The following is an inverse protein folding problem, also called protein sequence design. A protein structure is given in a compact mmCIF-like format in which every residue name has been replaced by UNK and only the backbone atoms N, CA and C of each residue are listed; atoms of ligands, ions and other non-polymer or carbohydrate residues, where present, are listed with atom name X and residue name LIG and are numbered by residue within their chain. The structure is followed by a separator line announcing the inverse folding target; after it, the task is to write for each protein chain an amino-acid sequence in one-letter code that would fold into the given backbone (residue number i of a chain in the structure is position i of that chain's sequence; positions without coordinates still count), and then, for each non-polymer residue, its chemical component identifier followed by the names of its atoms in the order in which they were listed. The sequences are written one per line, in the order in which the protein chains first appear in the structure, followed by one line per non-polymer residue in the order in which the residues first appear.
data_IF_317150742188
#
_entry.id   IF_317150742188
#
_cell.length_a   1.000
_cell.length_b   1.000
_cell.length_c   1.000
_cell.angle_alpha   90.00
_cell.angle_beta   90.00
_cell.angle_gamma   90.00
#
_symmetry.space_group_name_H-M   'P 1'
#
loop_
_entity.id
_entity.type
_entity.pdbx_description
1 polymer ?
#
# COMPACT_ATOMS: atom_id res chain seq x y z
N UNK A 1 -15.05 0.60 -7.32
CA UNK A 1 -15.37 -0.30 -8.78
C UNK A 1 -16.72 0.60 -9.00
N UNK A 2 -17.07 0.59 -10.35
CA UNK A 2 -18.42 1.32 -10.85
C UNK A 2 -19.48 0.95 -10.21
N UNK A 3 -21.02 1.68 -9.68
CA UNK A 3 -21.98 1.60 -9.41
C UNK A 3 -22.67 0.04 -10.15
N UNK A 4 -22.47 -0.19 -11.00
CA UNK A 4 -22.48 -1.04 -12.07
C UNK A 4 -22.25 -2.51 -11.46
N UNK A 5 -20.70 -2.99 -11.12
CA UNK A 5 -19.66 -3.95 -11.14
C UNK A 5 -20.16 -3.90 -9.34
N UNK A 6 -20.52 -3.12 -8.13
CA UNK A 6 -21.23 -2.71 -7.42
C UNK A 6 -22.15 -3.97 -6.82
N UNK A 7 -23.68 -3.50 -8.09
CA UNK A 7 -24.55 -3.82 -8.14
C UNK A 7 -24.33 -5.36 -8.43
N UNK A 8 -23.85 -5.78 -9.52
CA UNK A 8 -23.43 -6.89 -10.13
C UNK A 8 -22.87 -8.66 -9.15
N UNK A 9 -21.74 -7.77 -8.27
CA UNK A 9 -21.08 -8.13 -7.27
C UNK A 9 -22.00 -8.50 -6.11
N UNK A 10 -23.20 -7.86 -6.26
CA UNK A 10 -24.19 -8.02 -4.61
C UNK A 10 -23.64 -7.40 -3.60
N UNK A 11 -22.76 -6.25 -3.86
CA UNK A 11 -22.33 -5.22 -2.76
C UNK A 11 -23.12 -3.97 -2.61
N UNK A 12 -24.11 -4.16 -3.05
CA UNK A 12 -24.83 -2.69 -2.87
C UNK A 12 -25.92 -2.90 -1.35
N UNK A 13 -25.10 -1.35 -0.64
CA UNK A 13 -25.29 -1.34 0.79
C UNK A 13 -24.06 -2.02 1.78
N UNK A 14 -23.57 -2.75 0.85
CA UNK A 14 -22.13 -3.69 1.92
C UNK A 14 -20.79 -2.85 1.68
N UNK A 15 -20.64 -2.76 0.44
CA UNK A 15 -19.25 -1.86 -0.02
C UNK A 15 -19.79 -0.50 0.01
N UNK A 16 -18.25 0.16 0.67
CA UNK A 16 -18.25 1.68 0.70
C UNK A 16 -17.13 1.85 0.44
N UNK A 17 -16.67 2.28 -0.55
CA UNK A 17 -15.26 3.10 -0.71
C UNK A 17 -15.11 4.84 -0.51
N UNK A 18 -13.69 4.68 -0.21
CA UNK A 18 -13.30 6.31 0.28
C UNK A 18 -12.31 6.49 -0.88
N UNK A 19 -11.87 7.30 -1.51
CA UNK A 19 -10.70 7.98 -2.63
C UNK A 19 -9.89 8.67 -1.97
N UNK A 20 -8.62 8.37 -2.10
CA UNK A 20 -7.36 9.16 -1.69
C UNK A 20 -6.66 9.29 -3.11
N UNK A 21 -6.71 11.06 -3.31
CA UNK A 21 -6.08 11.19 -4.97
C UNK A 21 -5.64 12.68 -4.78
N UNK A 22 -4.31 12.80 -5.16
CA UNK A 22 -3.95 14.06 -5.02
C UNK A 22 -4.49 14.75 -5.72
N UNK A 23 -4.80 16.19 -5.18
CA UNK A 23 -5.90 17.36 -5.66
C UNK A 23 -7.10 16.92 -5.64
N UNK A 24 -7.48 16.14 -4.62
CA UNK A 24 -8.67 15.57 -4.54
C UNK A 24 -9.52 15.62 -3.16
N UNK A 25 -10.40 16.17 -2.18
CA UNK A 25 -10.50 16.03 -1.11
C UNK A 25 -10.77 14.95 -0.33
N UNK A 26 -10.57 14.51 0.48
CA UNK A 26 -11.04 12.90 1.08
C UNK A 26 -12.47 13.24 1.88
N UNK A 27 -13.08 12.58 2.08
CA UNK A 27 -14.32 13.00 3.41
C UNK A 27 -15.24 13.11 2.67
N UNK A 28 -15.59 13.54 1.10
CA UNK A 28 -16.80 14.07 0.58
C UNK A 28 -17.83 13.05 -0.56
N UNK A 29 -19.21 13.22 -0.47
CA UNK A 29 -19.89 12.12 -1.00
C UNK A 29 -19.90 12.44 -2.27
N UNK A 30 -19.14 12.03 -3.39
CA UNK A 30 -19.44 12.74 -5.19
C UNK A 30 -18.55 11.32 -5.92
N UNK A 31 -18.99 11.87 -6.77
CA UNK A 31 -18.17 10.46 -7.90
C UNK A 31 -16.40 11.12 -8.05
N UNK A 32 -15.86 10.07 -8.24
CA UNK A 32 -14.65 10.12 -8.66
C UNK A 32 -14.23 9.33 -10.58
N UNK A 33 -14.17 10.75 -11.46
CA UNK A 33 -14.17 10.34 -12.37
C UNK A 33 -12.06 10.56 -12.96
N UNK A 34 -11.63 9.03 -13.29
CA UNK A 34 -10.63 8.91 -13.24
C UNK A 34 -9.55 10.50 -14.18
N UNK A 35 -10.41 10.62 -15.28
CA UNK A 35 -9.89 11.97 -16.27
C UNK A 35 -9.63 12.71 -15.94
N UNK A 36 -10.94 13.71 -15.15
CA UNK A 36 -11.77 14.26 -14.81
C UNK A 36 -10.51 14.97 -13.64
N UNK A 37 -10.57 14.02 -12.82
CA UNK A 37 -10.89 14.46 -11.52
C UNK A 37 -9.37 14.30 -11.01
N UNK A 38 -8.38 13.58 -11.88
CA UNK A 38 -7.00 13.42 -11.56
C UNK A 38 -6.31 14.65 -11.58
N UNK A 39 -5.14 14.54 -10.38
CA UNK A 39 -3.83 15.22 -10.80
C UNK A 39 -3.54 16.27 -12.05
N UNK A 40 -2.98 15.36 -13.01
CA UNK A 40 -2.78 15.61 -14.47
C UNK A 40 -3.65 15.43 -15.31
N UNK A 41 -4.39 16.87 -15.18
CA UNK A 41 -5.49 17.46 -16.19
C UNK A 41 -5.32 17.76 -17.65
N UNK A 42 -3.69 17.55 -17.89
CA UNK A 42 -3.75 18.19 -18.88
C UNK A 42 -3.47 16.66 -20.27
N UNK A 43 -3.99 15.26 -19.99
CA UNK A 43 -3.26 14.39 -21.02
C UNK A 43 -4.74 14.36 -21.47
N UNK A 44 -4.52 13.65 -22.66
CA UNK A 44 -5.79 13.26 -23.45
C UNK A 44 -6.63 12.19 -22.75
N UNK A 45 -8.21 12.26 -22.94
CA UNK A 45 -8.89 11.43 -22.24
C UNK A 45 -8.85 9.64 -23.30
N UNK A 46 -8.12 8.79 -22.83
CA UNK A 46 -8.37 7.65 -23.05
C UNK A 46 -6.98 7.17 -23.61
N UNK A 47 -6.12 8.54 -23.22
CA UNK A 47 -4.28 8.03 -23.91
C UNK A 47 -3.38 7.43 -22.97
N UNK A 48 -2.17 6.84 -22.99
CA UNK A 48 -1.23 6.05 -22.44
C UNK A 48 -0.76 7.21 -21.20
N UNK A 49 -0.59 8.34 -21.95
CA UNK A 49 -0.47 9.52 -20.66
C UNK A 49 -1.17 9.76 -19.63
N UNK A 50 -2.33 8.86 -19.49
CA UNK A 50 -3.04 8.76 -17.74
C UNK A 50 -2.45 7.81 -16.65
N UNK A 51 -0.87 7.34 -16.96
CA UNK A 51 -0.36 6.55 -16.04
C UNK A 51 0.87 8.02 -16.13
N UNK A 52 1.44 7.92 -14.64
CA UNK A 52 2.42 9.11 -14.32
C UNK A 52 3.31 8.39 -13.32
N UNK A 53 4.37 8.06 -13.52
CA UNK A 53 5.04 8.11 -15.10
C UNK A 53 4.73 7.40 -15.76
N UNK A 54 4.66 7.32 -17.30
CA UNK A 54 4.25 6.36 -18.07
C UNK A 54 4.33 4.67 -18.05
N UNK A 55 3.04 4.15 -18.67
CA UNK A 55 2.88 2.62 -18.01
C UNK A 55 4.24 2.18 -18.78
N UNK A 56 5.04 0.99 -18.03
CA UNK A 56 6.24 0.00 -18.82
C UNK A 56 5.46 -0.54 -20.11
N UNK A 57 6.38 -0.33 -21.08
CA UNK A 57 6.46 -1.37 -22.43
C UNK A 57 6.73 -3.05 -21.76
N UNK A 58 5.59 -3.71 -22.43
CA UNK A 58 5.60 -5.06 -22.36
C UNK A 58 7.23 -5.81 -23.23
N UNK A 59 7.88 -6.29 -21.76
CA UNK A 59 9.17 -6.87 -22.31
C UNK A 59 9.42 -7.62 -21.46
N UNK A 60 10.00 -8.80 -22.83
CA UNK A 60 10.54 -10.29 -22.19
C UNK A 60 11.74 -10.48 -21.45
N UNK A 61 11.72 -10.66 -20.32
CA UNK A 61 13.29 -10.84 -19.08
C UNK A 61 13.68 -11.96 -19.11
N UNK A 62 14.74 -12.62 -19.99
CA UNK A 62 15.69 -13.56 -19.74
C UNK A 62 16.17 -13.84 -18.53
N UNK A 63 16.84 -12.80 -17.01
CA UNK A 63 16.94 -12.45 -16.08
C UNK A 63 16.03 -12.90 -15.26
N UNK A 64 14.77 -12.27 -15.51
CA UNK A 64 13.92 -12.75 -14.50
C UNK A 64 13.36 -14.15 -14.69
N UNK A 65 13.07 -14.90 -15.85
CA UNK A 65 12.46 -16.07 -15.99
C UNK A 65 13.71 -17.17 -16.02
N UNK A 66 15.26 -16.91 -15.97
CA UNK A 66 16.35 -17.57 -15.03
C UNK A 66 15.84 -18.00 -13.69
N UNK A 67 15.73 -16.23 -13.16
CA UNK A 67 15.86 -16.25 -12.22
C UNK A 67 14.67 -16.67 -11.49
N UNK A 68 13.57 -16.88 -11.94
CA UNK A 68 12.03 -17.33 -11.68
C UNK A 68 11.90 -18.83 -11.62
N UNK A 69 12.69 -19.63 -12.58
CA UNK A 69 12.91 -21.30 -12.57
C UNK A 69 13.64 -21.52 -11.30
N UNK A 70 12.95 -22.28 -10.73
CA UNK A 70 13.62 -24.10 -9.83
C UNK A 70 14.26 -25.15 -10.61
N UNK A 71 14.13 -25.11 -11.70
CA UNK A 71 14.93 -26.36 -12.49
C UNK A 71 15.32 -25.58 -13.67
N UNK A 72 16.35 -26.64 -14.46
CA UNK A 72 17.36 -26.49 -15.21
C UNK A 72 16.87 -26.64 -16.20
N UNK A 73 15.71 -27.28 -16.32
CA UNK A 73 15.18 -27.43 -17.48
C UNK A 73 13.82 -25.84 -17.92
N UNK A 74 13.27 -25.59 -16.57
CA UNK A 74 12.78 -24.42 -17.03
C UNK A 74 13.70 -22.72 -16.93
N UNK A 75 15.04 -23.30 -16.98
CA UNK A 75 16.20 -22.51 -17.00
C UNK A 75 16.34 -22.94 -18.84
N UNK A 76 16.66 -23.79 -19.55
CA UNK A 76 16.52 -24.30 -20.58
C UNK A 76 15.48 -23.47 -21.41
N UNK A 77 13.94 -23.53 -21.08
CA UNK A 77 12.65 -23.42 -21.67
C UNK A 77 12.86 -21.76 -21.87
N UNK A 78 13.04 -21.18 -20.99
CA UNK A 78 13.34 -19.67 -21.14
C UNK A 78 13.98 -19.26 -22.01
N UNK A 79 15.27 -19.67 -22.08
CA UNK A 79 15.94 -19.81 -23.31
C UNK A 79 15.99 -20.16 -24.98
N UNK A 80 15.19 -21.12 -24.86
CA UNK A 80 14.94 -21.85 -26.10
C UNK A 80 13.64 -21.30 -26.44
N UNK A 81 12.66 -20.43 -26.05
CA UNK A 81 11.35 -19.90 -26.37
C UNK A 81 11.76 -18.48 -26.59
N UNK A 82 12.74 -18.11 -26.17
CA UNK A 82 13.24 -16.43 -26.18
C UNK A 82 13.25 -15.82 -27.54
N UNK A 83 14.21 -16.88 -28.50
CA UNK A 83 14.06 -16.13 -30.29
C UNK A 83 12.63 -16.11 -30.19
N UNK A 84 11.69 -16.26 -30.16
CA UNK A 84 10.31 -16.30 -30.28
C UNK A 84 9.47 -15.49 -29.98
N UNK A 85 9.82 -15.26 -28.56
CA UNK A 85 9.27 -14.50 -27.17
C UNK A 85 9.25 -13.07 -27.14
N UNK A 86 11.09 -12.75 -27.53
CA UNK A 86 11.56 -11.40 -27.62
C UNK A 86 11.05 -10.60 -28.54
N UNK A 87 11.52 -11.22 -30.33
CA UNK A 87 10.61 -10.27 -30.98
C UNK A 87 9.07 -9.99 -31.25
N UNK A 88 8.17 -11.27 -30.41
CA UNK A 88 6.52 -10.79 -30.61
C UNK A 88 6.32 -9.54 -29.17
N UNK A 89 7.36 -9.40 -27.92
CA UNK A 89 7.19 -8.53 -27.41
C UNK A 89 7.34 -7.22 -27.29
N UNK A 90 9.17 -7.10 -28.70
CA UNK A 90 9.34 -6.12 -28.76
C UNK A 90 8.30 -5.90 -29.99
N UNK A 91 7.64 -6.46 -30.73
CA UNK A 91 6.99 -5.88 -31.82
C UNK A 91 5.37 -5.54 -31.25
N UNK A 92 4.76 -5.67 -29.92
CA UNK A 92 3.70 -5.48 -29.54
C UNK A 92 4.33 -4.28 -28.60
N UNK A 93 5.29 -3.65 -28.07
CA UNK A 93 6.18 -2.76 -27.52
C UNK A 93 6.20 -1.51 -28.63
N UNK A 94 6.34 -2.04 -29.81
CA UNK A 94 6.79 -1.22 -30.68
C UNK A 94 5.45 -0.77 -31.31
N UNK A 95 4.21 -1.22 -31.33
CA UNK A 95 2.69 -1.10 -31.07
C UNK A 95 2.21 -0.31 -30.37
N UNK A 96 2.93 -0.52 -29.24
CA UNK A 96 2.58 0.31 -27.85
C UNK A 96 1.91 -0.45 -26.69
N UNK A 97 2.22 -1.85 -26.76
CA UNK A 97 2.04 -2.46 -25.80
C UNK A 97 2.13 -2.16 -24.56
N UNK A 98 1.65 -1.49 -23.64
CA UNK A 98 2.06 -1.48 -22.35
C UNK A 98 1.32 -2.29 -20.97
N UNK A 99 2.31 -2.58 -20.28
CA UNK A 99 1.94 -3.38 -19.03
C UNK A 99 0.25 -3.16 -18.27
N UNK A 100 0.56 -1.84 -17.84
CA UNK A 100 -0.73 -1.21 -17.66
C UNK A 100 -2.36 -0.99 -18.52
N UNK A 101 -3.45 -1.32 -18.18
CA UNK A 101 -4.46 -0.77 -19.33
C UNK A 101 -4.77 0.64 -18.78
N UNK A 102 -4.90 1.27 -19.58
CA UNK A 102 -5.79 3.01 -20.09
C UNK A 102 -7.06 2.72 -19.92
N UNK A 103 -7.41 3.67 -18.37
CA UNK A 103 -9.09 3.23 -18.07
C UNK A 103 -10.08 3.76 -19.34
N UNK A 104 -11.47 3.17 -19.15
CA UNK A 104 -12.31 4.12 -20.01
C UNK A 104 -12.26 5.47 -19.93
N UNK A 105 -12.28 6.01 -21.22
CA UNK A 105 -12.53 7.86 -20.91
C UNK A 105 -13.92 8.21 -19.74
N UNK A 106 -15.01 7.62 -19.80
CA UNK A 106 -15.66 7.59 -18.96
C UNK A 106 -16.26 6.97 -17.84
N UNK A 107 -15.04 6.04 -17.39
CA UNK A 107 -14.79 5.44 -16.19
C UNK A 107 -14.83 6.29 -14.69
N UNK A 108 -15.81 5.96 -13.78
CA UNK A 108 -16.40 7.14 -12.62
C UNK A 108 -16.24 5.80 -12.37
N UNK A 109 -15.93 5.99 -10.57
CA UNK A 109 -16.55 4.98 -9.26
C UNK A 109 -17.44 5.92 -8.17
N UNK A 110 -18.62 5.69 -7.54
CA UNK A 110 -19.03 6.51 -6.69
C UNK A 110 -18.27 6.40 -4.98
N UNK A 111 -17.91 7.89 -4.38
CA UNK A 111 -17.63 7.51 -3.39
C UNK A 111 -18.80 7.48 -2.36
N UNK A 112 -19.11 6.61 -1.39
CA UNK A 112 -19.99 6.12 -0.88
C UNK A 112 -20.13 6.27 0.31
N UNK A 113 -18.71 5.83 0.89
CA UNK A 113 -18.41 5.99 2.12
C UNK A 113 -19.07 7.64 3.34
N UNK A 114 -19.28 7.39 4.18
CA UNK A 114 -19.94 8.36 5.14
C UNK A 114 -18.83 9.70 5.02
N UNK A 115 -19.11 10.96 5.12
CA UNK A 115 -18.38 12.12 5.33
C UNK A 115 -17.62 11.62 6.15
N UNK A 116 -16.56 12.55 6.30
CA UNK A 116 -15.81 12.74 7.01
C UNK A 116 -16.63 14.34 7.97
N UNK A 117 -16.29 14.79 9.48
CA UNK A 117 -16.35 15.72 10.01
C UNK A 117 -15.67 16.85 9.21
N UNK A 118 -14.30 16.20 8.69
CA UNK A 118 -13.38 17.54 8.59
C UNK A 118 -12.56 16.84 7.50
N UNK A 119 -13.11 17.55 6.01
CA UNK A 119 -12.79 16.43 4.75
C UNK A 119 -11.23 17.52 4.39
N UNK A 120 -10.50 16.89 4.05
CA UNK A 120 -8.76 17.46 3.89
C UNK A 120 -8.21 16.61 2.53
N UNK A 121 -7.20 17.65 2.12
CA UNK A 121 -6.87 17.44 0.80
C UNK A 121 -5.64 15.98 1.61
N UNK A 122 -5.80 15.01 0.94
CA UNK A 122 -4.57 14.31 0.84
C UNK A 122 -2.60 14.41 0.79
N UNK A 123 -1.88 13.67 1.35
CA UNK A 123 -0.44 14.30 1.39
C UNK A 123 0.37 13.57 1.32
N UNK A 124 1.42 13.35 0.80
CA UNK A 124 2.62 12.84 1.03
C UNK A 124 3.19 13.02 2.42
N UNK A 125 4.00 12.15 3.23
CA UNK A 125 4.65 12.36 4.19
C UNK A 125 5.91 11.25 4.06
N UNK A 126 7.30 11.91 3.47
CA UNK A 126 8.53 11.30 3.35
C UNK A 126 9.62 11.69 4.64
N UNK A 127 10.23 11.46 5.32
CA UNK A 127 11.24 11.78 6.19
C UNK A 127 11.23 13.34 6.63
N UNK A 128 9.53 13.17 7.40
CA UNK A 128 8.82 14.16 8.25
C UNK A 128 8.97 15.76 7.48
N UNK A 129 8.32 15.20 6.24
CA UNK A 129 8.20 16.63 5.67
C UNK A 129 7.11 15.99 4.76
N UNK A 130 5.56 17.40 4.77
CA UNK A 130 4.39 17.38 3.91
C UNK A 130 5.04 17.25 2.54
N UNK A 131 4.33 16.94 1.52
CA UNK A 131 4.52 16.23 0.10
C UNK A 131 3.44 16.51 -0.56
N UNK A 132 3.39 16.30 -2.29
CA UNK A 132 2.57 15.61 -3.11
C UNK A 132 2.15 13.97 -2.69
N UNK A 133 1.00 13.86 -2.62
CA UNK A 133 0.32 12.59 -2.42
C UNK A 133 0.74 11.10 -3.13
N UNK A 134 0.60 11.55 -4.46
CA UNK A 134 1.29 10.93 -5.43
C UNK A 134 3.01 10.20 -4.73
N UNK A 135 3.51 11.49 -4.44
CA UNK A 135 5.30 11.09 -4.02
C UNK A 135 6.24 10.96 -4.94
N UNK A 136 5.49 10.45 -6.12
CA UNK A 136 6.03 10.28 -7.66
C UNK A 136 7.10 8.97 -7.75
N UNK A 137 8.06 8.90 -6.72
CA UNK A 137 9.10 7.87 -6.24
C UNK A 137 9.67 7.52 -5.10
N UNK A 138 9.95 6.58 -4.63
CA UNK A 138 10.57 5.82 -3.48
C UNK A 138 11.77 4.77 -4.11
N UNK A 139 12.66 5.62 -4.01
CA UNK A 139 14.45 5.15 -4.01
C UNK A 139 14.81 4.69 -2.62
N UNK A 140 15.22 3.81 -2.67
CA UNK A 140 15.36 2.71 -1.38
C UNK A 140 16.38 3.39 -0.40
N UNK A 141 17.53 3.60 -1.78
CA UNK A 141 18.49 4.50 -1.12
C UNK A 141 18.16 6.13 0.08
N UNK A 142 17.40 6.32 -0.30
CA UNK A 142 16.99 7.58 0.62
C UNK A 142 16.36 7.15 2.29
N UNK A 143 16.25 6.31 2.37
CA UNK A 143 16.09 5.46 3.71
C UNK A 143 17.03 5.59 4.18
N UNK A 144 18.33 5.76 4.25
CA UNK A 144 19.09 5.34 4.75
C UNK A 144 19.50 6.58 5.95
N UNK A 145 20.12 6.27 7.06
CA UNK A 145 20.04 7.65 8.01
C UNK A 145 21.18 8.48 7.47
N UNK A 146 20.78 9.94 7.48
CA UNK A 146 21.47 10.49 7.04
C UNK A 146 22.49 11.35 8.05
N UNK A 147 22.63 10.93 8.84
CA UNK A 147 23.50 10.68 10.24
C UNK A 147 24.43 9.72 10.21
N UNK A 148 24.11 8.37 9.83
CA UNK A 148 25.42 6.99 9.82
C UNK A 148 26.48 7.41 9.37
N UNK A 149 27.29 7.35 10.16
CA UNK A 149 28.90 7.03 9.59
C UNK A 149 29.27 5.80 8.76
N UNK A 150 29.59 5.53 8.04
CA UNK A 150 29.49 4.46 6.71
C UNK A 150 30.89 4.14 6.75
N UNK A 151 31.20 2.89 7.01
CA UNK A 151 32.54 2.70 6.17
C UNK A 151 32.61 2.07 4.74
N UNK A 152 33.79 2.08 4.19
CA UNK A 152 34.02 2.01 2.25
C UNK A 152 33.58 0.30 2.20
N UNK A 153 33.34 -0.25 3.03
CA UNK A 153 32.91 -1.58 2.92
C UNK A 153 30.95 -2.09 3.27
N UNK A 154 30.71 -0.61 3.21
CA UNK A 154 29.38 -1.08 4.04
C UNK A 154 28.22 -1.29 2.58
N UNK A 155 27.40 -2.12 2.10
CA UNK A 155 26.94 -1.71 1.13
C UNK A 155 26.33 -1.00 0.91
N UNK A 156 25.85 -0.26 2.09
CA UNK A 156 24.54 0.97 2.06
C UNK A 156 25.70 2.66 1.92
N UNK A 157 26.92 2.12 1.67
CA UNK A 157 27.75 3.50 1.26
C UNK A 157 27.46 4.42 0.33
N UNK A 158 27.10 3.88 -1.24
CA UNK A 158 27.47 4.53 -2.06
C UNK A 158 25.45 5.20 -2.25
N UNK A 159 25.64 6.02 -2.79
CA UNK A 159 24.37 7.47 -3.47
C UNK A 159 24.97 6.69 -4.66
N UNK A 160 23.71 6.68 -5.44
CA UNK A 160 23.12 5.92 -6.78
C UNK A 160 23.07 7.40 -7.50
N UNK A 161 23.17 7.38 -8.86
CA UNK A 161 22.24 8.25 -9.62
C UNK A 161 20.98 7.87 -9.80
N UNK A 162 20.24 8.81 -9.79
CA UNK A 162 18.38 9.12 -10.08
C UNK A 162 18.62 9.75 -11.37
N UNK A 163 17.49 9.13 -12.68
CA UNK A 163 17.20 9.29 -13.62
C UNK A 163 16.29 9.74 -13.54
N UNK A 164 16.18 11.54 -14.00
CA UNK A 164 14.91 12.03 -14.61
C UNK A 164 14.07 11.62 -15.22
N UNK A 165 12.61 11.44 -15.15
CA UNK A 165 12.15 10.64 -15.58
C UNK A 165 10.94 11.72 -16.71
N UNK A 166 10.43 11.82 -17.71
CA UNK A 166 9.49 12.04 -18.75
C UNK A 166 8.31 12.25 -17.73
N UNK A 167 7.76 13.24 -17.48
CA UNK A 167 6.36 13.90 -17.05
C UNK A 167 6.05 13.35 -15.27
N UNK A 168 7.30 13.51 -14.93
CA UNK A 168 7.45 13.75 -13.27
C UNK A 168 8.03 15.27 -12.93
N UNK A 169 7.38 15.54 -11.51
CA UNK A 169 8.54 16.68 -11.67
C UNK A 169 10.04 16.66 -11.29
N UNK A 170 10.70 18.04 -11.17
CA UNK A 170 12.22 17.55 -11.06
C UNK A 170 12.45 16.45 -9.78
N UNK A 171 13.29 15.73 -9.79
CA UNK A 171 13.77 14.70 -9.00
C UNK A 171 14.94 15.12 -8.58
N UNK A 172 15.46 14.60 -7.13
CA UNK A 172 17.26 14.54 -7.24
C UNK A 172 17.95 13.90 -7.84
N UNK A 173 19.03 14.59 -7.97
CA UNK A 173 20.10 13.72 -9.03
C UNK A 173 20.90 12.64 -8.20
N UNK A 174 20.47 11.93 -7.06
CA UNK A 174 20.91 11.28 -6.50
C UNK A 174 20.15 10.62 -5.06
N UNK A 175 19.72 8.79 -5.22
CA UNK A 175 19.38 8.45 -4.12
C UNK A 175 19.85 8.87 -2.39
N UNK A 176 20.61 9.92 -2.27
CA UNK A 176 21.16 10.54 -1.11
C UNK A 176 20.25 10.26 0.29
N UNK A 177 21.05 9.56 1.15
CA UNK A 177 20.26 9.76 2.84
C UNK A 177 19.63 10.64 3.19
N UNK A 178 18.09 10.08 3.39
CA UNK A 178 17.25 11.21 4.06
C UNK A 178 16.62 11.00 5.33
N UNK A 179 16.64 9.47 5.53
CA UNK A 179 15.54 8.53 6.14
C UNK A 179 16.87 9.04 7.88
N UNK A 180 15.98 8.26 9.13
CA UNK A 180 16.82 8.16 10.23
C UNK A 180 17.33 6.40 10.65
N UNK A 181 17.38 6.38 11.79
CA UNK A 181 18.16 5.15 12.19
C UNK A 181 17.01 4.25 12.23
N UNK A 182 15.83 4.48 11.87
CA UNK A 182 14.47 4.01 12.27
C UNK A 182 14.05 3.63 10.93
N UNK A 183 14.31 4.00 9.96
CA UNK A 183 14.29 3.81 8.35
C UNK A 183 15.22 2.63 7.75
N UNK A 184 16.09 3.00 7.87
CA UNK A 184 17.13 2.38 7.88
C UNK A 184 17.13 1.08 8.40
N UNK A 185 16.77 1.04 9.86
CA UNK A 185 16.50 -0.41 10.13
C UNK A 185 15.46 -1.13 9.64
N UNK A 186 14.13 -0.35 9.32
CA UNK A 186 13.41 -1.14 8.87
C UNK A 186 13.64 -1.22 6.94
N UNK A 187 15.13 -1.25 6.24
CA UNK A 187 15.01 -1.08 5.44
C UNK A 187 15.97 -2.29 5.49
N UNK A 188 17.28 -2.46 6.05
CA UNK A 188 17.72 -3.70 6.62
C UNK A 188 17.18 -4.40 6.84
N UNK A 189 16.18 -4.66 7.58
CA UNK A 189 15.30 -5.59 7.86
C UNK A 189 14.89 -6.67 6.54
N UNK A 190 13.85 -5.66 5.85
CA UNK A 190 13.39 -6.07 4.83
C UNK A 190 14.91 -7.06 3.48
N UNK A 191 15.67 -6.02 3.77
CA UNK A 191 17.64 -6.61 2.52
C UNK A 191 17.28 -7.96 3.52
N UNK A 192 17.74 -7.98 4.64
CA UNK A 192 18.47 -9.30 5.51
C UNK A 192 16.70 -10.46 5.02
N UNK A 193 15.68 -9.91 5.09
CA UNK A 193 14.65 -10.93 5.11
C UNK A 193 14.85 -11.52 3.57
N UNK A 194 14.48 -10.64 2.58
CA UNK A 194 15.16 -10.89 1.13
C UNK A 194 16.24 -11.93 1.44
N UNK A 195 17.93 -11.41 1.68
CA UNK A 195 18.72 -12.23 1.40
C UNK A 195 18.81 -13.85 2.12
N UNK A 196 17.68 -13.95 3.03
CA UNK A 196 17.66 -15.39 3.76
C UNK A 196 16.83 -16.08 2.50
N UNK A 197 15.68 -15.49 2.73
CA UNK A 197 15.11 -16.28 0.81
C UNK A 197 15.75 -16.71 0.15
N UNK A 198 17.23 -15.73 -0.54
CA UNK A 198 17.80 -15.72 -1.98
C UNK A 198 18.51 -16.92 -1.33
N UNK A 199 19.39 -16.91 -0.38
CA UNK A 199 20.25 -17.62 0.24
C UNK A 199 20.06 -19.58 0.33
N UNK A 200 18.74 -19.72 0.99
CA UNK A 200 18.23 -20.98 0.72
C UNK A 200 17.48 -21.37 -0.50
N UNK A 201 17.19 -20.36 -1.29
CA UNK A 201 16.95 -20.54 -3.23
C UNK A 201 18.06 -20.79 -3.61
N UNK A 202 19.38 -20.34 -3.72
CA UNK A 202 20.36 -20.94 -3.93
C UNK A 202 21.40 -21.99 -3.61
N UNK A 203 20.73 -22.21 -2.45
CA UNK A 203 21.05 -23.60 -1.47
C UNK A 203 22.51 -23.53 -0.98
N UNK A 204 22.34 -22.16 -0.43
CA UNK A 204 23.80 -21.51 0.88
C UNK A 204 23.79 -22.66 1.82
N UNK A 205 22.59 -22.78 1.94
CA UNK A 205 22.05 -23.30 3.44
C UNK A 205 21.09 -25.08 3.11
N UNK A 206 21.09 -25.81 4.18
CA UNK A 206 20.33 -27.34 4.06
C UNK A 206 19.00 -26.51 4.12
N UNK A 207 18.29 -27.39 3.43
CA UNK A 207 16.62 -27.10 3.59
C UNK A 207 15.93 -27.56 5.36
N UNK A 208 15.25 -26.48 5.74
CA UNK A 208 15.18 -26.35 7.23
C UNK A 208 15.99 -25.86 8.37
N UNK A 209 17.09 -25.25 7.80
CA UNK A 209 18.27 -25.06 8.62
C UNK A 209 18.14 -23.10 8.63
N UNK A 210 18.57 -22.68 9.09
CA UNK A 210 18.60 -20.92 9.51
C UNK A 210 19.48 -20.59 8.67
N UNK A 211 19.60 -19.86 8.15
CA UNK A 211 20.70 -18.73 7.56
C UNK A 211 21.58 -18.23 8.76
N UNK A 212 22.10 -18.35 9.41
CA UNK A 212 23.28 -18.11 10.31
C UNK A 212 24.10 -16.87 9.96
N UNK A 213 24.79 -17.44 8.89
CA UNK A 213 25.32 -16.13 8.37
C UNK A 213 24.77 -14.26 7.90
N UNK A 214 23.11 -14.50 7.85
CA UNK A 214 22.40 -13.35 7.75
C UNK A 214 22.36 -13.20 9.49
N UNK A 215 22.06 -14.31 9.84
CA UNK A 215 21.87 -13.76 11.40
C UNK A 215 22.81 -13.04 12.43
N UNK A 216 24.06 -13.26 11.84
CA UNK A 216 25.49 -12.86 12.70
C UNK A 216 26.40 -13.11 11.66
N UNK A 217 26.11 -11.38 10.69
CA UNK A 217 26.98 -11.00 9.51
C UNK A 217 28.43 -10.88 9.91
N UNK A 218 28.78 -10.66 10.88
CA UNK A 218 30.07 -10.41 12.09
C UNK A 218 30.38 -11.94 11.31
N UNK A 219 30.21 -12.81 11.46
CA UNK A 219 30.77 -14.59 11.95
C UNK A 219 30.49 -15.57 10.63
N UNK A 220 29.96 -14.34 9.80
CA UNK A 220 30.19 -15.08 8.23
C UNK A 220 31.05 -15.17 7.54
N UNK A 221 31.76 -16.22 6.84
CA UNK A 221 32.68 -16.28 5.84
C UNK A 221 32.77 -15.09 4.56
N UNK A 222 33.95 -15.04 4.51
CA UNK A 222 34.28 -13.69 3.29
C UNK A 222 33.56 -13.78 1.79
N UNK A 223 33.07 -14.97 1.79
CA UNK A 223 32.31 -15.57 0.29
C UNK A 223 31.04 -14.98 0.34
N UNK A 224 30.21 -14.70 1.54
CA UNK A 224 29.10 -15.02 2.11
C UNK A 224 28.81 -13.31 2.34
N UNK A 225 29.92 -12.73 3.00
CA UNK A 225 30.09 -11.28 3.31
C UNK A 225 30.06 -10.50 1.78
N UNK A 226 31.15 -11.24 0.65
CA UNK A 226 31.02 -10.08 -1.10
C UNK A 226 29.62 -10.91 -1.45
N UNK A 227 28.59 -11.90 -1.78
CA UNK A 227 27.80 -11.91 -1.93
C UNK A 227 26.79 -11.27 -1.36
N UNK A 228 26.46 -11.18 -0.32
CA UNK A 228 25.68 -10.01 0.64
C UNK A 228 25.46 -8.91 -0.03
N UNK A 229 27.24 -8.32 0.27
CA UNK A 229 26.95 -6.95 -0.53
C UNK A 229 26.69 -6.65 -1.51
N UNK A 230 27.19 -7.70 -2.87
CA UNK A 230 26.80 -7.69 -4.02
C UNK A 230 25.29 -7.74 -4.47
N UNK A 231 24.28 -8.29 -3.71
CA UNK A 231 22.77 -8.51 -3.42
C UNK A 231 22.02 -7.64 -2.71
N UNK A 232 22.82 -6.75 -1.70
CA UNK A 232 22.50 -5.49 -1.17
C UNK A 232 22.39 -4.11 -2.57
N UNK A 233 23.64 -4.16 -3.01
CA UNK A 233 23.93 -3.28 -4.01
C UNK A 233 22.83 -3.05 -5.29
N UNK A 234 22.47 -4.76 -5.70
CA UNK A 234 22.20 -4.69 -7.07
C UNK A 234 19.72 -4.59 -6.13
N UNK A 235 20.00 -4.72 -4.77
CA UNK A 235 18.20 -4.63 -4.37
C UNK A 235 18.54 -2.82 -4.77
N UNK A 236 18.92 -2.13 -4.43
CA UNK A 236 19.49 -0.55 -4.01
C UNK A 236 19.06 -0.12 -5.59
N UNK A 237 19.62 -0.74 -6.31
CA UNK A 237 19.94 -0.13 -8.05
C UNK A 237 18.72 -0.92 -8.99
N UNK A 238 17.86 -2.02 -8.41
CA UNK A 238 17.36 -2.46 -8.98
C UNK A 238 15.67 -1.76 -9.09
N UNK A 239 15.72 -0.68 -7.45
CA UNK A 239 14.77 -0.68 -7.08
C UNK A 239 14.78 0.86 -6.85
N UNK A 240 15.65 1.62 -7.57
CA UNK A 240 15.73 3.10 -7.72
C UNK A 240 14.65 3.97 -8.48
N UNK A 241 14.22 3.19 -9.58
CA UNK A 241 13.17 3.73 -10.05
C UNK A 241 11.72 3.37 -9.62
N UNK A 242 11.70 2.87 -8.45
CA UNK A 242 10.45 2.59 -8.02
C UNK A 242 9.48 3.52 -7.43
N UNK A 243 8.06 3.49 -7.97
CA UNK A 243 7.23 4.33 -7.57
C UNK A 243 6.95 4.12 -6.09
N UNK A 244 6.65 5.31 -5.46
CA UNK A 244 6.00 5.16 -4.39
C UNK A 244 4.31 5.05 -4.54
N UNK A 245 4.07 4.03 -4.00
CA UNK A 245 2.38 3.68 -3.40
C UNK A 245 1.59 4.05 -3.16
N UNK A 246 0.76 4.64 -3.68
CA UNK A 246 -0.10 5.82 -2.81
C UNK A 246 -1.08 4.77 -1.31
N UNK A 247 -1.02 3.50 -1.68
CA UNK A 247 -1.54 2.84 -0.37
C UNK A 247 -0.65 2.53 0.53
N UNK A 248 0.83 2.86 0.82
CA UNK A 248 1.28 3.43 1.83
C UNK A 248 1.07 4.30 2.26
N UNK A 249 1.48 5.31 1.33
CA UNK A 249 0.91 6.92 2.21
C UNK A 249 -0.19 6.75 2.55
N UNK A 250 -1.31 6.58 2.17
CA UNK A 250 -2.46 6.61 2.63
C UNK A 250 -2.29 6.14 4.01
N UNK A 251 -1.67 4.90 4.64
CA UNK A 251 -1.49 4.27 5.83
C UNK A 251 -0.36 5.11 6.87
N UNK A 252 0.64 5.63 6.42
CA UNK A 252 1.59 5.76 7.31
C UNK A 252 1.75 7.43 7.69
N UNK A 253 0.47 8.10 6.85
CA UNK A 253 0.47 9.49 6.98
C UNK A 253 -0.33 9.89 8.60
N UNK A 254 -0.24 10.21 9.69
CA UNK A 254 -0.86 10.28 10.78
C UNK A 254 -1.93 11.32 10.35
N UNK A 255 -2.19 11.91 9.44
CA UNK A 255 -3.03 13.24 9.66
C UNK A 255 -3.89 12.74 9.02
N UNK A 256 -3.92 11.59 7.65
CA UNK A 256 -4.93 10.33 7.03
C UNK A 256 -5.42 9.34 8.03
N UNK A 257 -4.83 8.96 8.81
CA UNK A 257 -5.05 7.75 9.97
C UNK A 257 -5.90 8.82 11.26
N UNK A 258 -5.27 9.53 11.60
CA UNK A 258 -6.75 10.45 12.76
C UNK A 258 -7.80 11.21 12.05
N UNK A 259 -7.62 11.61 10.31
CA UNK A 259 -8.75 11.96 9.91
C UNK A 259 -10.20 11.29 9.50
N UNK A 260 -9.36 9.86 8.90
CA UNK A 260 -10.23 8.90 8.00
C UNK A 260 -10.37 7.55 8.42
N UNK A 261 -8.94 7.10 9.01
CA UNK A 261 -8.87 5.39 9.11
C UNK A 261 -9.71 5.25 10.50
N UNK A 262 -9.72 6.40 11.48
CA UNK A 262 -10.48 6.12 13.03
C UNK A 262 -11.57 6.60 12.61
N UNK A 263 -12.62 6.74 11.28
CA UNK A 263 -13.95 6.53 11.30
C UNK A 263 -14.50 5.04 10.30
N UNK A 264 -13.47 4.74 9.31
CA UNK A 264 -13.68 3.85 8.80
C UNK A 264 -13.32 2.66 9.56
N UNK A 265 -13.03 2.39 10.75
CA UNK A 265 -12.98 1.10 11.27
C UNK A 265 -13.70 0.45 12.04
N UNK A 266 -15.16 0.69 11.97
CA UNK A 266 -16.22 0.70 12.06
C UNK A 266 -17.31 0.35 11.01
N UNK A 267 -16.67 -0.27 10.03
CA UNK A 267 -17.79 -0.33 8.48
C UNK A 267 -17.18 -1.68 8.08
N UNK A 268 -17.51 -2.46 8.80
CA UNK A 268 -16.81 -3.84 8.31
C UNK A 268 -17.72 -5.25 9.80
N UNK A 269 -18.07 -6.08 8.96
CA UNK A 269 -18.99 -6.99 10.08
C UNK A 269 -17.90 -7.55 11.11
N UNK A 270 -17.67 -7.30 12.10
CA UNK A 270 -16.98 -7.28 13.57
C UNK A 270 -17.81 -8.51 14.08
N UNK A 271 -16.44 -10.11 13.83
CA UNK A 271 -16.59 -10.92 14.37
C UNK A 271 -16.10 -10.78 16.13
N UNK A 272 -15.37 -9.71 16.26
CA UNK A 272 -14.94 -9.72 17.25
C UNK A 272 -15.70 -9.83 18.69
N UNK A 273 -15.66 -10.34 19.24
CA UNK A 273 -16.12 -10.09 20.71
C UNK A 273 -16.28 -9.05 21.40
N UNK A 274 -17.48 -8.52 21.98
CA UNK A 274 -17.03 -7.33 22.67
C UNK A 274 -15.80 -6.90 23.27
N UNK A 275 -15.63 -7.83 24.21
CA UNK A 275 -14.43 -7.56 25.30
C UNK A 275 -13.16 -7.82 24.57
N UNK A 276 -13.05 -8.88 23.34
CA UNK A 276 -11.80 -8.60 22.73
C UNK A 276 -11.62 -6.98 21.79
N UNK A 277 -12.79 -6.97 21.90
CA UNK A 277 -13.03 -5.91 20.94
C UNK A 277 -12.50 -4.33 21.81
N UNK A 278 -13.14 -4.62 23.09
CA UNK A 278 -12.77 -3.28 23.87
C UNK A 278 -11.59 -3.87 24.45
N UNK A 279 -10.56 -4.41 24.32
CA UNK A 279 -9.38 -4.57 24.70
C UNK A 279 -8.28 -4.47 23.04
N UNK A 280 -9.06 -4.18 22.46
CA UNK A 280 -8.87 -3.72 20.88
C UNK A 280 -8.54 -2.19 21.05
N UNK A 281 -9.57 -1.57 21.04
CA UNK A 281 -10.04 -0.58 20.75
C UNK A 281 -9.19 0.35 21.85
N UNK A 282 -8.43 -0.12 23.07
CA UNK A 282 -7.84 0.50 24.16
C UNK A 282 -6.48 0.06 23.70
N UNK A 283 -5.64 -0.80 22.86
CA UNK A 283 -4.78 -0.79 22.41
C UNK A 283 -4.45 -0.17 20.93
N UNK A 284 -5.53 -0.13 20.14
CA UNK A 284 -5.33 0.75 19.24
C UNK A 284 -4.93 2.19 19.23
N UNK A 285 -5.47 2.65 20.02
CA UNK A 285 -5.21 4.17 20.11
C UNK A 285 -4.94 4.69 21.71
N UNK A 286 -4.46 4.12 22.95
CA UNK A 286 -4.49 4.17 24.46
C UNK A 286 -3.79 5.59 24.69
N UNK A 287 -3.03 6.54 23.26
CA UNK A 287 -2.85 7.87 22.94
C UNK A 287 -3.97 8.83 23.04
N UNK A 288 -5.48 8.61 22.17
CA UNK A 288 -6.61 9.50 21.90
C UNK A 288 -7.18 9.45 23.11
N UNK A 289 -7.22 8.67 23.63
CA UNK A 289 -8.47 8.79 24.83
C UNK A 289 -8.46 9.94 25.67
N UNK A 290 -6.85 10.48 26.50
CA UNK A 290 -7.01 12.27 27.04
C UNK A 290 -6.83 13.04 26.26
N UNK A 291 -6.70 12.72 25.14
CA UNK A 291 -5.86 14.10 24.56
C UNK A 291 -6.92 14.95 23.68
N UNK A 292 -8.01 14.68 23.23
CA UNK A 292 -8.98 15.14 22.40
C UNK A 292 -9.73 16.33 23.51
N UNK A 293 -9.40 17.74 22.63
CA UNK A 293 -9.45 19.28 23.77
C UNK A 293 -11.40 18.96 23.33
N UNK A 294 -11.72 20.11 24.03
CA UNK A 294 -13.05 20.49 23.73
C UNK A 294 -13.82 21.01 22.29
N UNK A 295 -12.63 21.46 21.85
CA UNK A 295 -13.01 22.56 20.69
C UNK A 295 -12.79 21.73 19.32
N UNK A 296 -12.49 20.17 19.29
CA UNK A 296 -11.86 19.64 18.34
C UNK A 296 -13.26 18.77 18.09
N UNK A 297 -13.32 18.74 16.42
CA UNK A 297 -14.34 18.16 15.79
C UNK A 297 -14.73 16.95 15.51
N UNK A 298 -13.91 15.95 16.47
CA UNK A 298 -13.74 14.57 17.11
C UNK A 298 -14.30 14.51 17.95
N UNK A 299 -14.64 15.48 18.97
CA UNK A 299 -15.27 15.07 20.10
C UNK A 299 -16.47 14.30 20.99
N UNK A 300 -17.21 14.12 19.61
CA UNK A 300 -18.49 13.15 19.93
C UNK A 300 -17.94 11.60 19.91
N UNK A 301 -16.89 11.47 19.46
CA UNK A 301 -16.02 10.01 18.92
C UNK A 301 -15.62 10.12 20.25
N UNK A 302 -15.36 10.67 21.65
CA UNK A 302 -14.86 9.93 22.77
C UNK A 302 -15.44 9.19 23.32
N UNK A 303 -17.25 9.40 23.58
CA UNK A 303 -18.08 8.97 23.92
C UNK A 303 -17.96 7.34 23.38
N UNK A 304 -17.79 7.17 22.16
CA UNK A 304 -17.31 5.70 21.71
C UNK A 304 -16.34 5.07 21.97
N UNK A 305 -15.11 5.85 22.35
CA UNK A 305 -13.70 5.15 23.01
C UNK A 305 -13.79 4.89 24.27
N UNK A 306 -14.53 5.48 24.90
CA UNK A 306 -14.95 5.59 26.83
C UNK A 306 -15.67 4.03 26.58
N UNK A 307 -16.74 3.85 26.39
CA UNK A 307 -17.53 2.47 26.88
C UNK A 307 -18.44 2.33 25.39
N UNK A 308 -17.46 2.06 24.09
CA UNK A 308 -18.25 1.67 22.87
C UNK A 308 -19.47 2.17 22.72
N UNK A 309 -20.16 3.27 23.03
CA UNK A 309 -21.34 3.56 22.94
C UNK A 309 -21.08 5.42 22.57
N UNK A 310 -22.61 5.52 21.78
CA UNK A 310 -22.60 6.70 21.33
C UNK A 310 -23.75 7.63 21.47
N UNK A 311 -23.76 8.77 22.01
CA UNK A 311 -24.85 8.93 22.64
C UNK A 311 -25.57 8.27 23.96
N UNK A 312 -24.73 7.62 25.27
CA UNK A 312 -24.95 6.48 25.89
C UNK A 312 -25.84 5.41 25.08
N UNK A 313 -25.90 5.34 23.89
CA UNK A 313 -26.59 3.85 23.43
C UNK A 313 -25.49 3.12 23.02
N UNK A 314 -25.92 2.33 23.30
CA UNK A 314 -24.51 0.88 22.46
C UNK A 314 -24.78 1.35 20.89
N UNK A 315 -23.56 1.12 19.98
CA UNK A 315 -23.49 1.81 18.77
C UNK A 315 -24.18 0.97 17.87
N UNK A 316 -24.50 -0.08 17.80
CA UNK A 316 -26.15 -0.72 17.31
C UNK A 316 -27.22 0.32 17.64
N UNK A 317 -27.58 0.56 18.64
CA UNK A 317 -28.60 1.39 18.64
C UNK A 317 -28.69 3.00 17.80
N UNK A 318 -27.69 3.22 18.32
CA UNK A 318 -27.41 4.82 17.97
C UNK A 318 -27.53 4.88 16.52
N UNK A 319 -26.80 3.57 15.47
CA UNK A 319 -26.56 3.67 14.51
C UNK A 319 -27.77 3.12 13.63
N UNK A 320 -29.07 3.21 14.46
CA UNK A 320 -30.58 2.64 14.23
C UNK A 320 -31.54 3.77 14.27
N UNK A 321 -30.77 4.90 15.22
CA UNK A 321 -31.70 6.41 15.57
C UNK A 321 -32.14 7.17 13.96
N UNK A 322 -33.26 7.42 13.80
CA UNK A 322 -33.66 8.02 12.40
C UNK A 322 -32.05 9.47 12.30
N UNK A 323 -32.42 10.03 13.22
CA UNK A 323 -31.51 11.50 13.18
C UNK A 323 -29.91 11.08 13.36
N UNK A 324 -29.55 9.90 13.63
CA UNK A 324 -27.55 9.45 13.97
C UNK A 324 -27.37 9.57 12.34
N UNK A 325 -26.04 9.91 12.57
CA UNK A 325 -24.70 10.51 11.68
C UNK A 325 -24.62 9.00 11.24
N UNK A 326 -24.78 8.18 12.11
CA UNK A 326 -24.77 6.63 11.58
C UNK A 326 -25.80 5.36 11.05
N UNK A 327 -27.14 6.62 11.18
CA UNK A 327 -27.88 5.86 10.70
C UNK A 327 -27.76 5.26 9.28
N UNK A 328 -28.20 3.89 8.82
CA UNK A 328 -28.16 3.09 7.28
C UNK A 328 -28.87 4.01 6.72
N UNK A 329 -28.90 4.20 5.33
CA UNK A 329 -30.03 4.83 4.21
C UNK A 329 -31.02 3.90 4.14
N UNK A 330 -32.17 4.06 4.23
CA UNK A 330 -33.32 3.47 4.03
C UNK A 330 -33.26 2.77 2.86
N UNK A 331 -32.38 3.26 1.97
CA UNK A 331 -32.19 2.18 0.48
C UNK A 331 -31.36 1.39 0.57
N UNK A 332 -30.98 0.81 2.17
CA UNK A 332 -29.97 -0.48 2.44
C UNK A 332 -30.56 -1.22 3.16
N UNK A 333 -31.02 -2.02 2.73
CA UNK A 333 -31.81 -3.48 3.56
C UNK A 333 -30.72 -4.44 3.96
N UNK A 334 -30.76 -3.79 5.35
CA UNK A 334 -29.88 -4.82 6.43
C UNK A 334 -30.59 -6.26 6.52
N UNK A 335 -29.72 -7.08 5.49
CA UNK A 335 -30.26 -8.16 6.02
C UNK A 335 -28.97 -9.28 6.32
N UNK A 336 -29.06 -9.08 7.21
CA UNK A 336 -27.52 -9.86 7.81
C UNK A 336 -27.88 -11.69 8.38
N UNK A 337 -28.33 -12.30 7.47
CA UNK A 337 -28.65 -13.90 7.69
C UNK A 337 -28.13 -14.67 5.88
N UNK A 338 -26.73 -15.54 5.92
CA UNK A 338 -27.00 -16.51 5.26
C UNK A 338 -27.63 -17.61 6.05
N UNK A 339 -28.85 -18.03 6.18
CA UNK A 339 -29.21 -19.34 6.33
C UNK A 339 -28.25 -20.50 7.05
N UNK A 340 -28.02 -20.72 8.46
CA UNK A 340 -27.30 -21.65 8.98
C UNK A 340 -27.74 -23.07 8.50
N UNK A 341 -26.77 -23.77 8.28
CA UNK A 341 -27.00 -24.91 7.77
C UNK A 341 -27.88 -25.95 8.71
N UNK A 342 -28.54 -26.55 8.85
CA UNK A 342 -29.88 -26.95 9.78
C UNK A 342 -28.92 -28.51 10.82
N UNK A 343 -27.76 -28.51 10.57
CA UNK A 343 -26.65 -28.85 11.28
C UNK A 343 -25.81 -28.53 12.83
N UNK A 344 -25.88 -27.12 12.80
CA UNK A 344 -25.05 -26.70 13.97
C UNK A 344 -25.82 -26.71 15.18
N UNK A 345 -25.42 -27.61 16.01
CA UNK A 345 -26.37 -27.39 17.27
C UNK A 345 -24.72 -26.95 18.12
N UNK A 346 -25.25 -25.78 18.99
CA UNK A 346 -23.88 -25.45 20.07
C UNK A 346 -23.56 -26.62 20.68
N UNK A 347 -22.31 -26.75 21.37
CA UNK A 347 -22.22 -27.91 22.01
C UNK A 347 -22.46 -27.06 23.79
N UNK A 348 -23.90 -26.88 24.65
CA UNK A 348 -23.79 -26.98 25.55
C UNK A 348 -25.60 -26.44 25.76
N UNK A 349 -26.08 -27.20 25.30
CA UNK A 349 -28.02 -27.23 25.90
C UNK A 349 -28.11 -28.21 25.92
#
# INVERSE_FOLDING_TARGET
MSQEEIMAAGGTGVFSQRVFAQGFKVGIKKNYHFWNDRHNRNAISGSKEFWIPASPKVKYSLSQGMSASKTWYGKVLTVVSAPVIVPVTETAAMFGACINATPDKSWSIPIDAPELPEAFEPEGLRFGKSGDFDEYYDAPGQDRDANRVRDANDPYVEDRPLQQRTSEPQRESTDAAKGNRDSEGARRYEDHARLRMLARREKMVKPGEPVTAEDKPETADDDYKVWRTREIKRYLTENIDSNATDHSTIMTNPMHAEKALAYDVAVGMCRIPAADLDQLRIEADWRLWQGIGDTSPQKPLTAYFRTGQMNKKPIFEWAHDPDSEGNLPSKIEDRREYPAPPSYRPPGD
#
